data_IF_064031269573
#
_entry.id   IF_064031269573
#
_cell.length_a   1.000
_cell.length_b   1.000
_cell.length_c   1.000
_cell.angle_alpha   90.00
_cell.angle_beta   90.00
_cell.angle_gamma   90.00
#
_symmetry.space_group_name_H-M   'P 1'
#
loop_
_entity.id
_entity.type
_entity.pdbx_description
1 polymer ?
#
# COMPACT_ATOMS: atom_id res chain seq x y z
N UNK A 1 -64.68 -68.80 24.92
CA UNK A 1 -63.44 -68.93 25.06
C UNK A 1 -62.28 -68.12 23.95
N UNK A 2 -61.74 -67.64 24.83
CA UNK A 2 -61.30 -66.59 24.05
C UNK A 2 -59.41 -66.37 24.90
N UNK A 3 -59.10 -67.36 24.43
CA UNK A 3 -57.44 -67.57 24.33
C UNK A 3 -56.48 -66.24 23.44
N UNK A 4 -56.00 -65.70 24.29
CA UNK A 4 -55.18 -64.69 23.90
C UNK A 4 -53.58 -65.29 22.89
N UNK A 5 -53.24 -64.52 22.10
CA UNK A 5 -51.98 -64.62 20.93
C UNK A 5 -50.97 -63.71 21.61
N UNK A 6 -50.73 -63.28 22.73
CA UNK A 6 -50.06 -61.80 22.99
C UNK A 6 -49.01 -62.43 24.01
N UNK A 7 -48.51 -63.88 24.15
CA UNK A 7 -47.10 -64.58 24.99
C UNK A 7 -45.96 -64.46 24.38
N UNK A 8 -45.44 -64.25 23.10
CA UNK A 8 -45.12 -65.12 22.47
C UNK A 8 -43.58 -64.04 21.92
N UNK A 9 -43.71 -62.50 22.41
CA UNK A 9 -43.10 -61.46 21.95
C UNK A 9 -42.17 -61.02 22.96
N UNK A 10 -41.87 -61.72 24.15
CA UNK A 10 -41.35 -60.51 25.86
C UNK A 10 -40.08 -61.39 25.56
N UNK A 11 -39.30 -60.70 25.76
CA UNK A 11 -37.98 -61.02 26.70
C UNK A 11 -37.71 -60.70 27.69
N UNK A 12 -37.55 -61.67 28.89
CA UNK A 12 -36.96 -61.61 29.88
C UNK A 12 -35.62 -61.49 30.26
N UNK A 13 -34.81 -60.01 30.59
CA UNK A 13 -34.02 -59.98 30.76
C UNK A 13 -33.34 -60.09 32.64
N UNK A 14 -32.53 -60.63 32.71
CA UNK A 14 -32.02 -60.54 34.49
C UNK A 14 -31.55 -59.46 34.97
N UNK A 15 -31.38 -58.67 35.79
CA UNK A 15 -30.23 -57.53 36.09
C UNK A 15 -29.87 -58.25 37.47
N UNK A 16 -28.37 -57.26 37.70
CA UNK A 16 -27.55 -57.63 38.79
C UNK A 16 -28.22 -57.34 39.72
N UNK A 17 -28.48 -58.20 40.43
CA UNK A 17 -29.75 -57.69 41.47
C UNK A 17 -31.00 -58.34 41.78
N UNK A 18 -31.09 -59.81 40.70
CA UNK A 18 -32.06 -60.59 41.08
C UNK A 18 -33.31 -60.52 40.88
N UNK A 19 -33.76 -58.96 40.02
CA UNK A 19 -35.16 -58.67 39.16
C UNK A 19 -35.31 -58.61 37.86
N UNK A 20 -36.42 -58.99 37.80
CA UNK A 20 -36.76 -59.89 35.99
C UNK A 20 -37.53 -58.19 35.52
N UNK A 21 -36.92 -57.93 34.51
CA UNK A 21 -38.00 -57.02 33.89
C UNK A 21 -37.91 -57.53 32.29
N UNK A 22 -39.21 -57.65 32.34
CA UNK A 22 -39.58 -57.65 30.84
C UNK A 22 -39.76 -56.66 29.44
N UNK A 23 -39.05 -56.75 28.68
CA UNK A 23 -38.90 -56.34 27.47
C UNK A 23 -39.73 -56.78 25.84
N UNK A 24 -40.32 -55.66 25.56
CA UNK A 24 -40.97 -55.74 24.65
C UNK A 24 -39.77 -56.00 23.06
N UNK A 25 -39.70 -57.14 22.63
CA UNK A 25 -38.40 -57.38 21.73
C UNK A 25 -38.70 -56.12 20.85
N UNK A 26 -39.97 -55.57 19.99
CA UNK A 26 -40.66 -54.34 19.44
C UNK A 26 -38.83 -53.36 19.58
N UNK A 27 -39.01 -52.98 20.96
CA UNK A 27 -37.97 -52.01 21.24
C UNK A 27 -36.28 -52.14 21.58
N UNK A 28 -35.72 -53.61 21.38
CA UNK A 28 -34.56 -54.27 21.36
C UNK A 28 -34.04 -54.44 19.97
N UNK A 29 -35.17 -54.74 19.31
CA UNK A 29 -35.10 -54.31 17.55
C UNK A 29 -34.85 -53.35 17.24
N UNK A 30 -35.62 -51.63 17.51
CA UNK A 30 -35.61 -50.72 17.32
C UNK A 30 -33.78 -50.42 17.97
N UNK A 31 -33.88 -50.53 18.92
CA UNK A 31 -32.52 -50.04 19.30
C UNK A 31 -31.30 -51.03 18.60
N UNK A 32 -31.55 -52.20 18.33
CA UNK A 32 -30.27 -52.25 17.21
C UNK A 32 -29.89 -52.23 16.09
N UNK A 33 -31.58 -52.06 15.47
CA UNK A 33 -31.05 -51.10 14.39
C UNK A 33 -31.14 -49.49 14.64
N UNK A 34 -30.89 -48.89 15.68
CA UNK A 34 -30.53 -47.41 15.73
C UNK A 34 -29.42 -47.17 15.17
N UNK A 35 -29.07 -46.90 14.12
CA UNK A 35 -27.50 -46.21 13.45
C UNK A 35 -26.89 -45.37 14.76
N UNK A 36 -25.40 -45.61 15.07
CA UNK A 36 -25.39 -44.70 16.12
C UNK A 36 -25.29 -43.68 16.49
N UNK A 37 -25.12 -43.26 17.80
CA UNK A 37 -24.83 -41.63 17.69
C UNK A 37 -23.69 -40.74 17.52
N UNK A 38 -23.12 -41.57 16.85
CA UNK A 38 -21.75 -40.87 16.29
C UNK A 38 -21.95 -40.78 14.63
N UNK A 39 -23.10 -40.54 13.72
CA UNK A 39 -23.47 -40.74 13.18
C UNK A 39 -22.93 -38.97 12.03
N UNK A 40 -22.07 -38.89 11.22
CA UNK A 40 -22.18 -37.59 10.58
C UNK A 40 -22.98 -36.96 10.13
N UNK A 41 -24.46 -37.83 9.41
CA UNK A 41 -25.36 -36.85 9.05
C UNK A 41 -26.30 -36.33 10.56
N UNK A 42 -26.13 -36.87 12.13
CA UNK A 42 -26.72 -36.13 13.23
C UNK A 42 -25.92 -34.98 13.28
N UNK A 43 -24.39 -35.07 13.49
CA UNK A 43 -24.20 -34.10 13.40
C UNK A 43 -23.43 -33.07 12.53
N UNK A 44 -24.03 -33.05 11.52
CA UNK A 44 -24.09 -32.46 10.25
C UNK A 44 -25.53 -31.59 10.27
N UNK A 45 -26.03 -32.26 10.60
CA UNK A 45 -27.98 -32.23 10.98
C UNK A 45 -27.89 -31.13 12.47
N UNK A 46 -27.25 -31.46 13.46
CA UNK A 46 -27.16 -30.36 14.52
C UNK A 46 -26.15 -28.87 14.18
N UNK A 47 -25.52 -29.28 13.69
CA UNK A 47 -24.57 -28.08 13.12
C UNK A 47 -25.39 -27.06 12.23
N UNK A 48 -26.18 -27.40 11.63
CA UNK A 48 -26.68 -27.06 10.11
C UNK A 48 -27.85 -25.71 11.00
N UNK A 49 -28.70 -26.23 12.09
CA UNK A 49 -29.43 -25.95 13.09
C UNK A 49 -29.33 -24.97 14.30
N UNK A 50 -27.92 -25.37 14.73
CA UNK A 50 -27.35 -24.51 15.78
C UNK A 50 -26.55 -23.11 14.97
N UNK A 51 -26.02 -23.40 14.10
CA UNK A 51 -24.89 -22.00 13.20
C UNK A 51 -25.43 -21.23 13.26
N UNK A 52 -25.00 -19.80 13.23
CA UNK A 52 -25.04 -18.95 12.93
C UNK A 52 -24.94 -17.89 11.64
N UNK A 53 -24.19 -19.02 11.20
CA UNK A 53 -24.01 -18.95 9.42
C UNK A 53 -25.62 -19.21 8.65
N UNK A 54 -25.33 -17.77 7.78
CA UNK A 54 -26.96 -18.10 7.03
C UNK A 54 -26.38 -18.89 5.80
N UNK A 55 -27.29 -19.66 5.28
CA UNK A 55 -27.17 -20.74 4.28
C UNK A 55 -27.25 -22.36 4.74
N UNK A 56 -26.04 -23.06 5.59
CA UNK A 56 -26.35 -24.46 5.91
C UNK A 56 -27.55 -24.76 6.16
N UNK A 57 -28.65 -24.40 6.97
CA UNK A 57 -29.79 -24.87 7.36
C UNK A 57 -30.58 -24.81 6.21
N UNK A 58 -30.79 -24.15 5.30
CA UNK A 58 -31.10 -23.80 3.96
C UNK A 58 -30.89 -24.87 3.06
N UNK A 59 -29.52 -25.02 2.94
CA UNK A 59 -28.69 -26.01 1.98
C UNK A 59 -29.01 -27.24 2.84
N UNK A 60 -29.02 -27.54 4.13
CA UNK A 60 -29.52 -29.04 4.65
C UNK A 60 -31.28 -29.06 4.48
N UNK A 61 -32.32 -28.24 4.35
CA UNK A 61 -33.35 -28.61 4.33
C UNK A 61 -34.01 -28.78 2.72
N UNK A 62 -32.91 -27.70 1.73
CA UNK A 62 -33.35 -27.82 0.45
C UNK A 62 -33.70 -29.29 -0.14
N UNK A 63 -34.78 -29.69 -1.23
CA UNK A 63 -34.82 -30.52 -1.83
C UNK A 63 -34.65 -30.33 -3.32
N UNK A 64 -34.16 -31.49 -4.17
CA UNK A 64 -33.57 -31.22 -5.62
C UNK A 64 -33.17 -30.20 -5.90
N UNK A 65 -33.52 -29.16 -7.13
CA UNK A 65 -32.74 -28.40 -7.71
C UNK A 65 -32.45 -27.15 -6.00
N UNK A 66 -33.35 -27.07 -5.22
CA UNK A 66 -33.17 -25.76 -4.32
C UNK A 66 -32.00 -26.35 -3.28
N UNK A 67 -31.50 -27.06 -3.46
CA UNK A 67 -29.67 -27.75 -2.65
C UNK A 67 -28.97 -27.17 -3.90
N UNK A 68 -28.75 -27.49 -4.84
CA UNK A 68 -28.15 -26.96 -5.89
C UNK A 68 -28.21 -25.17 -5.76
N UNK A 69 -29.44 -24.68 -5.67
CA UNK A 69 -29.22 -23.13 -5.31
C UNK A 69 -28.85 -22.70 -4.35
N UNK A 70 -28.88 -23.00 -3.40
CA UNK A 70 -28.28 -22.65 -2.43
C UNK A 70 -27.08 -23.13 -1.68
N UNK A 71 -26.42 -24.39 -2.47
CA UNK A 71 -24.93 -24.67 -2.55
C UNK A 71 -24.36 -23.76 -3.48
N UNK A 72 -24.50 -23.29 -4.32
CA UNK A 72 -24.67 -21.94 -5.48
C UNK A 72 -24.07 -20.33 -4.55
N UNK A 73 -24.98 -20.71 -4.33
CA UNK A 73 -25.00 -18.89 -3.48
C UNK A 73 -24.12 -19.15 -2.31
N UNK A 74 -24.07 -20.15 -1.46
CA UNK A 74 -22.91 -20.51 -0.34
C UNK A 74 -21.45 -20.15 -1.18
N UNK A 75 -21.28 -21.15 -2.18
CA UNK A 75 -20.04 -20.65 -3.23
C UNK A 75 -19.71 -19.76 -3.65
N UNK A 76 -20.55 -19.15 -4.06
CA UNK A 76 -20.70 -17.84 -4.39
C UNK A 76 -19.91 -16.55 -3.30
N UNK A 77 -20.74 -16.54 -2.20
CA UNK A 77 -20.81 -15.79 -0.74
C UNK A 77 -19.07 -16.12 -0.53
N UNK A 78 -18.74 -17.36 -0.23
CA UNK A 78 -17.46 -17.79 -0.06
C UNK A 78 -16.33 -17.02 -0.73
N UNK A 79 -16.46 -17.18 -2.03
CA UNK A 79 -15.45 -16.43 -3.02
C UNK A 79 -15.46 -15.25 -2.94
N UNK A 80 -16.49 -14.27 -2.63
CA UNK A 80 -16.71 -13.03 -2.94
C UNK A 80 -15.95 -13.08 -1.64
N UNK A 81 -16.57 -13.06 -0.48
CA UNK A 81 -15.49 -13.13 0.95
C UNK A 81 -14.52 -13.17 0.90
N UNK A 82 -13.77 -14.27 0.05
CA UNK A 82 -12.09 -14.40 0.07
C UNK A 82 -11.72 -13.28 -0.88
N UNK A 83 -11.90 -13.15 -1.81
CA UNK A 83 -11.75 -11.61 -2.76
C UNK A 83 -11.70 -10.71 -1.76
N UNK A 84 -13.16 -10.15 -0.98
CA UNK A 84 -12.87 -9.31 -0.50
C UNK A 84 -12.00 -8.94 0.78
N UNK A 85 -11.39 -10.01 1.36
CA UNK A 85 -10.04 -10.80 2.25
C UNK A 85 -9.10 -9.96 1.32
N UNK A 86 -8.70 -10.82 0.38
CA UNK A 86 -7.41 -10.46 -0.05
C UNK A 86 -7.52 -8.67 -0.03
N UNK A 87 -8.38 -8.18 -0.94
CA UNK A 87 -8.00 -7.20 -1.37
C UNK A 87 -7.72 -6.01 -0.25
N UNK A 88 -8.23 -6.04 0.85
CA UNK A 88 -8.42 -5.20 1.76
C UNK A 88 -7.07 -5.74 2.66
N UNK A 89 -6.52 -7.05 2.85
CA UNK A 89 -5.14 -7.40 2.91
C UNK A 89 -4.32 -6.58 2.60
N UNK A 90 -4.52 -6.57 1.13
CA UNK A 90 -3.44 -5.77 0.09
C UNK A 90 -3.37 -4.34 0.08
N UNK A 91 -4.53 -3.58 0.52
CA UNK A 91 -4.45 -2.32 0.60
C UNK A 91 -4.14 -2.15 2.25
N UNK A 92 -4.10 -2.86 2.79
CA UNK A 92 -3.27 -2.33 4.26
C UNK A 92 -2.48 -2.76 4.23
N UNK A 93 -1.70 -3.71 3.62
CA UNK A 93 -0.17 -4.07 3.14
C UNK A 93 0.38 -2.96 2.36
N UNK A 94 -0.39 -2.33 1.71
CA UNK A 94 0.35 -1.11 0.88
C UNK A 94 0.92 0.41 1.81
N UNK A 95 0.27 0.50 2.71
CA UNK A 95 0.35 1.44 3.76
C UNK A 95 -0.13 2.65 3.35
N UNK A 96 -1.55 2.69 2.81
CA UNK A 96 -2.11 4.08 2.32
C UNK A 96 -2.38 5.24 3.30
N UNK A 97 -1.51 6.38 3.05
CA UNK A 97 -1.68 7.54 3.86
C UNK A 97 -2.59 8.25 3.34
N UNK A 98 -3.55 8.75 4.27
CA UNK A 98 -3.78 10.10 3.72
C UNK A 98 -4.13 11.14 4.78
N UNK A 99 -3.88 12.42 4.05
CA UNK A 99 -3.04 13.73 4.78
C UNK A 99 -4.49 14.74 4.59
N UNK A 100 -4.72 15.25 5.86
CA UNK A 100 -5.66 16.21 6.21
C UNK A 100 -5.31 17.35 6.19
N UNK A 101 -5.36 18.35 5.86
CA UNK A 101 -5.15 19.99 5.88
C UNK A 101 -6.25 20.65 6.77
N UNK A 102 -6.01 20.91 8.24
CA UNK A 102 -6.41 21.84 9.19
C UNK A 102 -5.58 23.06 9.39
N UNK A 103 -6.36 24.40 9.62
CA UNK A 103 -5.75 25.30 10.00
C UNK A 103 -6.05 25.89 11.29
N UNK A 104 -4.97 25.49 12.27
CA UNK A 104 -5.12 25.98 13.68
C UNK A 104 -4.32 27.52 13.80
N UNK A 105 -5.51 28.39 14.52
CA UNK A 105 -4.60 29.72 14.72
C UNK A 105 -3.63 29.83 15.88
N UNK A 106 -2.24 29.88 15.85
CA UNK A 106 -1.11 30.29 16.69
C UNK A 106 -1.58 31.40 17.73
N UNK A 107 -0.94 31.82 18.75
CA UNK A 107 -0.82 33.11 19.43
C UNK A 107 0.81 33.98 19.30
N UNK A 108 1.53 32.68 18.66
CA UNK A 108 2.86 33.25 18.46
C UNK A 108 3.89 32.19 17.72
N UNK A 109 3.98 33.10 16.52
CA UNK A 109 4.74 31.98 15.75
C UNK A 109 5.71 32.77 15.34
N UNK A 110 6.76 31.30 14.97
CA UNK A 110 8.59 31.79 14.68
C UNK A 110 8.82 32.61 13.55
N UNK A 111 9.21 33.60 13.29
CA UNK A 111 9.76 34.38 12.44
C UNK A 111 10.22 33.73 11.43
N UNK A 112 10.37 33.19 10.35
CA UNK A 112 10.78 32.16 9.36
C UNK A 112 12.56 33.35 8.78
N UNK A 113 13.53 32.51 8.72
CA UNK A 113 14.65 33.09 8.32
C UNK A 113 13.92 33.86 6.83
N UNK A 114 14.25 34.75 6.47
CA UNK A 114 14.52 35.47 5.06
C UNK A 114 15.79 35.77 4.96
N UNK A 115 16.01 35.01 3.76
CA UNK A 115 17.15 34.97 2.96
C UNK A 115 16.98 35.81 1.83
N UNK A 116 17.45 37.50 1.60
CA UNK A 116 17.12 38.53 0.54
C UNK A 116 18.92 38.38 -0.16
N UNK A 117 18.65 37.53 -1.69
CA UNK A 117 20.05 38.01 -2.19
C UNK A 117 19.70 39.37 -3.21
N UNK A 118 20.63 40.00 -3.53
CA UNK A 118 21.20 40.92 -5.09
C UNK A 118 20.51 40.14 -6.46
N UNK A 119 19.53 40.67 -6.78
CA UNK A 119 19.30 40.20 -8.34
C UNK A 119 20.59 40.27 -9.35
N UNK A 120 21.72 41.04 -9.43
CA UNK A 120 22.95 41.42 -9.87
C UNK A 120 24.08 40.14 -8.94
N UNK A 121 24.17 39.00 -9.90
CA UNK A 121 25.41 38.46 -9.32
C UNK A 121 26.48 38.78 -9.02
N UNK A 122 27.01 39.81 -9.98
CA UNK A 122 28.33 40.99 -10.04
C UNK A 122 28.85 41.84 -9.96
N UNK A 123 29.26 42.63 -9.13
CA UNK A 123 29.66 43.92 -8.73
C UNK A 123 30.22 44.58 -9.94
N UNK A 124 30.10 45.73 -10.35
CA UNK A 124 31.35 46.31 -10.98
C UNK A 124 32.17 46.93 -10.84
N UNK A 125 32.59 46.34 -9.89
CA UNK A 125 33.82 47.19 -9.40
C UNK A 125 34.81 45.56 -9.08
N UNK A 126 34.09 44.51 -9.25
CA UNK A 126 35.08 43.27 -9.27
C UNK A 126 35.33 42.80 -10.84
N UNK A 127 34.38 43.19 -11.92
CA UNK A 127 34.49 43.59 -13.09
C UNK A 127 36.07 44.28 -13.35
N UNK A 128 35.74 45.39 -12.81
CA UNK A 128 36.83 46.21 -12.96
C UNK A 128 38.28 46.28 -12.32
N UNK A 129 38.32 45.52 -11.08
CA UNK A 129 39.10 44.92 -10.66
C UNK A 129 39.88 43.74 -12.12
N UNK A 130 39.00 42.64 -12.40
CA UNK A 130 39.04 42.36 -13.31
C UNK A 130 39.99 41.84 -14.58
N UNK A 131 40.00 43.37 -15.22
CA UNK A 131 40.29 44.46 -16.48
C UNK A 131 41.39 45.42 -15.64
N UNK A 132 41.45 45.82 -14.91
CA UNK A 132 42.78 46.06 -14.58
C UNK A 132 44.31 45.45 -13.46
N UNK A 133 43.86 44.38 -13.59
CA UNK A 133 43.95 43.12 -12.94
C UNK A 133 45.64 43.25 -13.49
N UNK A 134 46.70 43.05 -12.92
CA UNK A 134 48.23 42.83 -13.35
C UNK A 134 48.31 41.91 -14.75
N UNK A 135 47.31 40.58 -14.22
CA UNK A 135 47.02 38.95 -14.87
C UNK A 135 46.23 39.42 -15.76
N UNK A 136 44.69 40.02 -15.67
CA UNK A 136 43.82 40.18 -16.49
C UNK A 136 43.96 41.20 -17.58
N UNK A 137 44.62 42.38 -17.33
CA UNK A 137 44.56 43.43 -17.89
C UNK A 137 43.83 43.62 -19.37
N UNK A 138 42.91 44.53 -19.98
CA UNK A 138 42.53 44.25 -21.32
C UNK A 138 42.16 42.78 -21.71
N UNK A 139 42.12 41.35 -21.15
CA UNK A 139 42.21 40.22 -21.36
C UNK A 139 40.07 39.98 -20.85
N UNK A 140 39.86 40.38 -19.98
CA UNK A 140 38.54 39.74 -19.48
C UNK A 140 37.91 40.72 -20.23
N UNK A 141 37.39 39.90 -21.91
CA UNK A 141 36.32 40.55 -22.59
C UNK A 141 34.82 40.26 -22.15
N UNK A 142 33.73 41.25 -22.57
CA UNK A 142 32.38 41.00 -22.58
C UNK A 142 31.95 39.40 -23.15
N UNK A 143 32.64 38.94 -24.06
CA UNK A 143 31.89 37.87 -24.32
C UNK A 143 32.73 36.77 -23.00
N UNK A 144 33.89 36.96 -22.62
CA UNK A 144 34.21 36.15 -21.29
C UNK A 144 33.00 36.54 -20.42
N UNK A 145 32.63 37.84 -19.89
CA UNK A 145 31.43 37.66 -19.10
C UNK A 145 30.29 37.11 -19.43
N UNK A 146 29.88 37.41 -20.35
CA UNK A 146 28.28 36.34 -20.67
C UNK A 146 28.39 35.31 -20.71
N UNK A 147 29.68 34.68 -21.21
CA UNK A 147 29.63 32.59 -20.97
C UNK A 147 29.57 32.67 -19.06
N UNK A 148 30.48 33.38 -18.21
CA UNK A 148 30.30 32.95 -17.39
C UNK A 148 29.04 33.23 -16.45
N UNK A 149 28.10 34.43 -17.28
CA UNK A 149 27.04 34.93 -16.68
C UNK A 149 25.54 33.88 -17.29
N UNK A 150 26.09 32.69 -17.94
CA UNK A 150 24.87 32.14 -19.00
C UNK A 150 25.62 30.52 -18.14
N UNK A 151 26.73 30.61 -18.10
CA UNK A 151 27.05 29.21 -16.51
C UNK A 151 26.00 29.30 -15.32
N UNK A 152 25.80 30.32 -14.94
CA UNK A 152 25.12 30.57 -13.85
C UNK A 152 23.41 31.05 -13.78
N UNK A 153 23.02 31.09 -15.03
CA UNK A 153 21.62 31.47 -15.45
C UNK A 153 20.72 30.16 -15.81
N UNK A 154 19.79 30.17 -15.29
CA UNK A 154 18.71 29.31 -15.13
C UNK A 154 18.94 28.25 -17.02
N UNK A 155 18.01 27.10 -16.61
CA UNK A 155 17.96 26.08 -17.87
C UNK A 155 17.52 27.27 -18.93
N UNK A 156 16.65 27.83 -18.58
CA UNK A 156 15.09 28.28 -19.71
C UNK A 156 15.59 29.43 -20.44
N UNK A 157 16.78 30.05 -19.75
CA UNK A 157 17.55 31.44 -20.08
C UNK A 157 18.66 30.67 -21.28
N UNK A 158 19.43 29.81 -20.43
CA UNK A 158 20.36 29.30 -21.95
C UNK A 158 19.74 28.87 -23.40
N UNK A 159 18.73 28.47 -22.68
CA UNK A 159 17.64 27.79 -24.10
C UNK A 159 17.29 28.74 -24.94
N UNK A 160 16.72 30.15 -24.17
CA UNK A 160 16.66 31.13 -24.83
C UNK A 160 17.68 32.21 -25.91
N UNK A 161 18.32 32.19 -24.87
CA UNK A 161 19.66 33.41 -25.46
C UNK A 161 21.08 32.51 -25.70
N UNK A 162 21.06 31.66 -25.92
CA UNK A 162 22.20 30.17 -26.49
C UNK A 162 22.74 30.79 -27.77
N UNK A 163 23.22 31.37 -28.41
CA UNK A 163 23.86 30.85 -30.16
C UNK A 163 24.99 30.16 -29.73
N UNK A 164 25.42 28.84 -30.50
CA UNK A 164 26.18 28.57 -30.88
C UNK A 164 27.85 28.75 -30.94
N UNK A 165 27.49 30.10 -32.19
CA UNK A 165 28.80 30.90 -32.15
C UNK A 165 28.84 31.43 -31.01
N UNK A 166 28.14 32.21 -30.09
CA UNK A 166 28.64 32.89 -28.52
C UNK A 166 29.08 32.37 -27.64
N UNK A 167 28.46 31.15 -27.61
CA UNK A 167 29.08 30.05 -26.93
C UNK A 167 30.20 29.73 -26.68
N UNK A 168 31.00 29.63 -28.07
CA UNK A 168 31.97 29.03 -28.25
C UNK A 168 33.05 29.80 -28.60
N UNK A 169 32.82 31.54 -28.55
CA UNK A 169 33.84 32.36 -28.48
C UNK A 169 33.68 32.77 -27.32
N UNK A 170 32.90 32.54 -26.40
CA UNK A 170 32.71 32.84 -24.67
C UNK A 170 33.32 31.85 -24.24
N UNK A 171 33.80 30.28 -24.69
CA UNK A 171 34.66 29.27 -23.68
C UNK A 171 35.87 29.06 -24.35
N UNK A 172 35.98 30.06 -25.60
CA UNK A 172 37.84 30.27 -25.94
C UNK A 172 38.76 31.49 -24.89
N UNK A 173 37.57 32.44 -24.99
CA UNK A 173 37.53 33.50 -23.71
C UNK A 173 38.15 32.83 -22.56
N UNK A 174 37.22 32.23 -21.77
CA UNK A 174 37.25 31.84 -20.78
C UNK A 174 38.53 30.91 -20.89
N UNK A 175 38.89 29.97 -21.54
CA UNK A 175 40.12 28.91 -20.96
C UNK A 175 41.43 29.91 -21.50
N UNK A 176 41.75 30.85 -22.83
CA UNK A 176 42.46 31.68 -22.61
C UNK A 176 42.37 32.81 -21.39
N UNK A 177 41.77 33.38 -21.03
CA UNK A 177 41.88 34.13 -19.69
C UNK A 177 42.16 33.23 -18.40
N UNK A 178 41.58 31.73 -18.05
CA UNK A 178 41.97 30.76 -17.65
C UNK A 178 43.39 30.36 -17.00
N UNK A 179 43.98 30.23 -18.14
CA UNK A 179 45.91 29.99 -18.76
C UNK A 179 46.38 31.49 -18.10
N UNK A 180 45.91 32.62 -18.17
CA UNK A 180 47.09 33.94 -17.68
C UNK A 180 46.70 33.98 -16.88
N UNK A 181 45.49 34.14 -16.16
CA UNK A 181 45.23 34.78 -14.56
C UNK A 181 46.09 33.94 -13.89
N UNK A 182 46.61 34.47 -13.13
CA UNK A 182 47.84 34.45 -12.20
C UNK A 182 47.45 34.69 -10.76
N UNK A 183 46.48 35.15 -10.06
CA UNK A 183 46.15 36.15 -8.60
C UNK A 183 45.17 35.19 -7.63
N UNK A 184 45.21 33.90 -8.56
CA UNK A 184 44.37 32.95 -8.00
C UNK A 184 43.15 31.64 -9.40
N UNK A 185 43.38 30.78 -8.30
CA UNK A 185 43.14 29.51 -9.58
C UNK A 185 41.53 30.13 -10.52
N UNK A 186 41.42 30.56 -11.93
CA UNK A 186 40.14 31.36 -11.92
C UNK A 186 39.06 29.77 -12.40
N UNK A 187 38.25 29.66 -12.14
CA UNK A 187 37.15 29.07 -12.56
C UNK A 187 35.98 29.30 -12.23
N UNK A 188 34.72 28.61 -12.81
CA UNK A 188 33.38 29.13 -12.60
C UNK A 188 32.79 29.55 -11.25
N UNK A 189 33.21 28.34 -9.95
CA UNK A 189 33.03 28.53 -8.86
C UNK A 189 33.70 29.68 -8.23
N UNK A 190 34.86 29.41 -8.22
CA UNK A 190 35.65 30.96 -7.49
C UNK A 190 35.37 32.44 -8.02
N UNK A 191 34.92 32.56 -9.92
CA UNK A 191 34.43 33.87 -9.67
C UNK A 191 33.40 34.29 -9.26
N UNK A 192 32.41 33.46 -8.76
CA UNK A 192 31.07 33.52 -8.56
C UNK A 192 30.99 33.87 -6.88
N UNK A 193 31.88 33.13 -6.26
CA UNK A 193 32.33 32.96 -5.21
C UNK A 193 33.54 34.20 -4.60
N UNK A 194 33.53 35.13 -5.70
CA UNK A 194 33.90 36.83 -5.26
C UNK A 194 33.52 37.78 -6.18
N UNK A 195 32.77 37.40 -6.67
CA UNK A 195 31.79 38.20 -7.61
C UNK A 195 31.09 39.60 -6.88
#
# INVERSE_FOLDING_TARGET
MSTTKDEAYRFQARLVGGTFIELPVEQLRRIANANGVDSIEQETKHFSYSTTLHGPLRFYKGKGYGKIFWCSVMCCAAIFLSLQINILITYFMSHPTATSVTFVPAEVLTLPAVTVCNYNPITKNYIQYLNESSSGAGYFTNDLLRYMTMAYSEVEDLYLHANNDTIERGRQAYEYFQSIFTEYEFNIENFFARA
#
